data_IF_975760319199
#
_entry.id   IF_975760319199
#
_cell.length_a   1.000
_cell.length_b   1.000
_cell.length_c   1.000
_cell.angle_alpha   90.00
_cell.angle_beta   90.00
_cell.angle_gamma   90.00
#
_symmetry.space_group_name_H-M   'P 1'
#
loop_
_entity.id
_entity.type
_entity.pdbx_description
1 polymer ?
#
# COMPACT_ATOMS: atom_id res chain seq x y z
N UNK A 1 22.96 62.88 13.03
CA UNK A 1 22.28 61.60 12.23
C UNK A 1 22.48 60.45 12.09
N UNK A 2 22.04 59.52 13.08
CA UNK A 2 22.58 57.83 12.77
C UNK A 2 21.08 57.43 12.24
N UNK A 3 21.77 56.96 10.57
CA UNK A 3 20.70 56.39 9.76
C UNK A 3 20.85 55.15 10.43
N UNK A 4 19.91 54.49 11.71
CA UNK A 4 20.09 53.22 11.74
C UNK A 4 18.88 52.58 11.03
N UNK A 5 19.80 51.45 9.93
CA UNK A 5 18.61 50.40 9.28
C UNK A 5 19.55 49.87 10.55
N UNK A 6 18.44 49.36 11.46
CA UNK A 6 18.39 48.11 12.47
C UNK A 6 18.06 46.87 11.50
N UNK A 7 19.30 45.67 11.24
CA UNK A 7 18.88 44.98 10.77
C UNK A 7 17.55 44.01 12.02
N UNK A 8 17.74 44.39 12.69
CA UNK A 8 16.54 43.85 13.52
C UNK A 8 15.01 43.94 13.32
N UNK A 9 14.66 45.62 12.54
CA UNK A 9 13.82 46.30 12.19
C UNK A 9 13.31 45.61 10.56
N UNK A 10 14.48 44.79 10.39
CA UNK A 10 14.35 44.53 8.44
C UNK A 10 14.20 43.40 8.42
N UNK A 11 14.79 42.03 9.45
CA UNK A 11 14.73 40.94 10.25
C UNK A 11 13.03 41.15 10.71
N UNK A 12 12.54 41.51 11.18
CA UNK A 12 10.96 41.57 11.68
C UNK A 12 10.20 41.85 11.08
N UNK A 13 10.04 42.65 10.14
CA UNK A 13 9.31 43.12 9.11
C UNK A 13 9.23 41.89 8.24
N UNK A 14 10.67 41.63 7.73
CA UNK A 14 10.70 40.20 6.46
C UNK A 14 9.28 39.20 7.23
N UNK A 15 9.79 39.31 8.83
CA UNK A 15 9.40 37.93 8.94
C UNK A 15 8.19 38.01 9.46
N UNK A 16 7.61 39.30 9.96
CA UNK A 16 5.89 39.44 10.11
C UNK A 16 5.19 39.41 8.23
N UNK A 17 6.00 39.58 7.54
CA UNK A 17 5.50 39.34 5.55
C UNK A 17 5.51 38.05 5.93
N UNK A 18 6.39 37.07 5.63
CA UNK A 18 6.43 35.80 5.56
C UNK A 18 5.11 35.23 6.53
N UNK A 19 5.26 35.32 7.90
CA UNK A 19 4.22 34.29 8.78
C UNK A 19 2.74 35.17 8.26
N UNK A 20 2.44 36.58 7.74
CA UNK A 20 1.04 36.27 7.00
C UNK A 20 0.87 35.78 6.21
N UNK A 21 1.85 35.67 5.01
CA UNK A 21 2.06 34.80 3.53
C UNK A 21 1.47 32.99 3.85
N UNK A 22 2.35 32.80 5.10
CA UNK A 22 2.26 31.67 5.33
C UNK A 22 0.55 30.89 5.83
N UNK A 23 0.46 32.27 6.19
CA UNK A 23 -1.32 31.60 7.65
C UNK A 23 -2.22 31.72 6.08
N UNK A 24 -2.21 32.96 5.44
CA UNK A 24 -3.13 33.05 4.50
C UNK A 24 -3.00 31.57 3.02
N UNK A 25 -2.06 31.57 2.37
CA UNK A 25 -1.58 29.99 2.03
C UNK A 25 -2.08 28.67 2.71
N UNK A 26 -1.72 28.70 3.87
CA UNK A 26 -2.63 27.53 4.39
C UNK A 26 -3.64 27.91 4.95
N UNK A 27 -4.82 29.01 5.07
CA UNK A 27 -5.93 28.82 5.02
C UNK A 27 -6.53 28.76 3.63
N UNK A 28 -6.29 29.35 2.68
CA UNK A 28 -6.52 28.93 1.25
C UNK A 28 -6.60 27.91 0.57
N UNK A 29 -5.10 27.06 0.88
CA UNK A 29 -5.18 25.87 0.50
C UNK A 29 -5.93 24.86 1.85
N UNK A 30 -6.89 25.05 2.44
CA UNK A 30 -7.47 24.55 3.43
C UNK A 30 -8.79 24.66 3.10
N UNK A 31 -9.50 25.86 2.05
CA UNK A 31 -10.40 25.85 1.54
C UNK A 31 -10.60 25.46 0.02
N UNK A 32 -9.37 25.77 -0.64
CA UNK A 32 -9.63 25.49 -1.85
C UNK A 32 -9.16 24.13 -2.50
N UNK A 33 -8.18 23.63 -1.85
CA UNK A 33 -7.73 22.35 -2.25
C UNK A 33 -8.16 21.19 -1.27
N UNK A 34 -9.23 20.55 -1.86
CA UNK A 34 -9.36 19.27 -1.70
C UNK A 34 -8.46 18.43 -1.67
N UNK A 35 -7.31 18.30 -0.29
CA UNK A 35 -6.51 16.98 -0.36
C UNK A 35 -7.17 15.68 -0.84
N UNK A 36 -6.79 15.76 -1.98
CA UNK A 36 -7.90 14.68 -3.13
C UNK A 36 -6.39 13.50 -2.88
N UNK A 37 -5.57 13.87 -3.68
CA UNK A 37 -4.28 13.05 -3.99
C UNK A 37 -3.98 11.87 -2.44
N UNK A 38 -3.61 12.91 -1.60
CA UNK A 38 -3.59 11.97 -0.13
C UNK A 38 -4.26 11.31 0.41
N UNK A 39 -5.43 12.31 0.47
CA UNK A 39 -6.52 11.28 1.20
C UNK A 39 -7.32 10.18 0.32
N UNK A 40 -6.94 10.35 -1.06
CA UNK A 40 -7.52 9.16 -1.78
C UNK A 40 -6.72 8.03 -1.63
N UNK A 41 -5.07 8.49 -1.55
CA UNK A 41 -4.10 6.95 -1.35
C UNK A 41 -4.42 6.53 0.18
N UNK A 42 -4.69 6.99 0.62
CA UNK A 42 -5.09 6.65 2.32
C UNK A 42 -6.30 6.21 2.52
N UNK A 43 -7.17 6.34 1.62
CA UNK A 43 -8.54 5.83 1.72
C UNK A 43 -8.49 4.29 1.04
N UNK A 44 -7.84 4.41 -0.37
CA UNK A 44 -7.34 3.37 -1.23
C UNK A 44 -6.53 2.19 -0.36
N UNK A 45 -5.23 3.29 0.69
CA UNK A 45 -4.18 2.37 1.17
C UNK A 45 -5.33 1.49 2.23
N UNK A 46 -6.51 2.10 2.96
CA UNK A 46 -7.16 1.27 3.99
C UNK A 46 -8.09 0.32 3.10
N UNK A 47 -8.83 0.88 2.12
CA UNK A 47 -9.35 0.00 1.22
C UNK A 47 -8.78 -1.67 0.84
N UNK A 48 -7.13 -0.90 0.44
CA UNK A 48 -6.20 -2.20 -0.10
C UNK A 48 -5.86 -3.10 0.98
N UNK A 49 -6.17 -3.11 2.69
CA UNK A 49 -6.12 -3.84 3.51
C UNK A 49 -6.94 -4.13 4.20
N UNK A 50 -8.66 -3.91 3.62
CA UNK A 50 -9.49 -4.97 3.42
C UNK A 50 -9.48 -5.75 2.60
N UNK A 51 -8.82 -5.71 1.54
CA UNK A 51 -8.27 -6.95 0.45
C UNK A 51 -7.56 -7.63 1.30
N UNK A 52 -7.74 -8.79 1.92
CA UNK A 52 -6.68 -10.16 2.18
C UNK A 52 -6.89 -10.97 1.55
N UNK A 53 -5.68 -10.31 0.94
CA UNK A 53 -4.92 -11.02 -0.37
C UNK A 53 -4.13 -12.13 0.13
N UNK A 54 -4.15 -12.80 1.57
CA UNK A 54 -3.65 -13.78 2.00
C UNK A 54 -5.11 -14.72 2.44
N UNK A 55 -5.95 -14.22 2.68
CA UNK A 55 -7.42 -14.89 2.61
C UNK A 55 -7.96 -15.35 0.94
N UNK A 56 -7.73 -14.36 0.19
CA UNK A 56 -8.19 -14.74 -1.48
C UNK A 56 -7.32 -15.81 -1.49
N UNK A 57 -5.60 -15.95 -1.72
CA UNK A 57 -4.70 -16.57 -1.80
C UNK A 57 -5.04 -18.08 -1.29
N UNK A 58 -5.46 -18.06 -0.25
CA UNK A 58 -6.05 -18.99 0.46
C UNK A 58 -6.84 -20.02 0.01
N UNK A 59 -8.06 -19.19 -0.57
CA UNK A 59 -9.15 -19.36 -1.30
C UNK A 59 -8.92 -20.17 -2.48
N UNK A 60 -8.03 -19.38 -3.39
CA UNK A 60 -7.61 -19.59 -4.28
C UNK A 60 -7.12 -21.25 -4.27
N UNK A 61 -6.13 -21.73 -3.24
CA UNK A 61 -6.14 -23.04 -3.07
C UNK A 61 -6.77 -23.89 -2.80
N UNK A 62 -7.62 -23.78 -1.96
CA UNK A 62 -8.64 -24.06 -1.50
C UNK A 62 -9.45 -24.69 -2.46
N UNK A 63 -9.84 -23.62 -3.66
CA UNK A 63 -10.36 -24.48 -4.85
C UNK A 63 -9.96 -25.25 -5.28
N UNK A 64 -8.53 -24.94 -6.20
CA UNK A 64 -7.73 -26.04 -6.78
C UNK A 64 -7.73 -26.89 -5.96
N UNK A 65 -7.68 -27.27 -4.97
CA UNK A 65 -7.50 -28.73 -4.11
C UNK A 65 -8.95 -29.45 -4.22
N UNK A 66 -10.36 -28.86 -4.53
CA UNK A 66 -11.46 -29.34 -4.52
C UNK A 66 -11.67 -29.43 -5.95
N UNK A 67 -11.16 -28.97 -6.75
CA UNK A 67 -11.47 -29.03 -7.91
C UNK A 67 -10.19 -30.76 -8.53
N UNK A 68 -8.98 -30.08 -7.80
CA UNK A 68 -8.06 -31.35 -7.86
C UNK A 68 -8.54 -33.05 -7.44
N UNK A 69 -9.41 -32.71 -6.44
CA UNK A 69 -9.38 -34.44 -5.79
C UNK A 69 -11.13 -34.69 -7.07
N UNK A 70 -11.52 -33.63 -7.54
CA UNK A 70 -12.77 -34.23 -8.67
C UNK A 70 -12.20 -34.67 -9.69
N UNK A 71 -11.09 -34.15 -10.09
CA UNK A 71 -10.51 -34.70 -11.43
C UNK A 71 -9.86 -35.96 -11.47
N UNK A 72 -9.54 -36.39 -12.74
CA UNK A 72 -9.44 -38.06 -12.71
C UNK A 72 -7.66 -38.09 -11.86
N UNK A 73 -6.96 -39.39 -11.59
CA UNK A 73 -5.70 -39.56 -10.95
C UNK A 73 -4.57 -38.89 -11.89
N UNK A 74 -4.96 -38.71 -13.15
CA UNK A 74 -3.65 -38.32 -13.82
C UNK A 74 -3.85 -36.75 -14.13
N UNK A 75 -5.04 -36.01 -13.97
CA UNK A 75 -5.02 -34.63 -13.91
C UNK A 75 -4.81 -34.12 -12.38
N UNK A 76 -5.45 -34.72 -11.55
CA UNK A 76 -4.90 -34.48 -9.75
C UNK A 76 -3.51 -34.43 -9.44
N UNK A 77 -2.33 -35.51 -10.24
CA UNK A 77 -1.27 -35.52 -10.18
C UNK A 77 -0.55 -34.18 -10.85
N UNK A 78 -1.14 -33.98 -12.13
CA UNK A 78 -0.51 -32.78 -12.46
C UNK A 78 -1.20 -31.22 -11.86
N UNK A 79 -2.08 -31.57 -11.63
CA UNK A 79 -2.42 -29.74 -11.09
C UNK A 79 -1.50 -29.85 -9.46
N UNK A 80 -1.45 -30.72 -8.99
CA UNK A 80 -0.56 -30.88 -7.27
C UNK A 80 0.63 -30.68 -8.14
N UNK A 81 1.23 -31.00 -9.25
CA UNK A 81 2.87 -30.47 -9.34
C UNK A 81 2.75 -29.42 -10.12
N UNK A 82 1.76 -28.60 -10.59
CA UNK A 82 2.18 -27.81 -11.26
C UNK A 82 1.69 -26.48 -9.70
N UNK A 83 0.99 -26.58 -8.74
CA UNK A 83 0.54 -25.44 -7.88
C UNK A 83 2.36 -25.94 -6.89
N UNK A 84 2.81 -27.14 -6.73
CA UNK A 84 3.82 -27.03 -6.18
C UNK A 84 5.00 -26.32 -6.81
N UNK A 85 5.25 -26.20 -8.04
CA UNK A 85 6.42 -25.60 -8.91
C UNK A 85 6.00 -23.81 -9.05
N UNK A 86 4.90 -23.59 -8.94
CA UNK A 86 4.32 -22.16 -8.44
C UNK A 86 4.58 -22.20 -7.45
N UNK A 87 4.22 -22.67 -6.44
CA UNK A 87 4.68 -22.03 -4.84
C UNK A 87 6.16 -22.28 -4.73
N UNK A 88 7.14 -23.28 -5.30
CA UNK A 88 8.21 -22.74 -5.14
C UNK A 88 8.76 -21.47 -5.48
N UNK A 89 8.23 -20.80 -7.08
CA UNK A 89 8.75 -19.91 -7.67
C UNK A 89 8.34 -18.86 -6.59
N UNK A 90 7.53 -18.47 -6.04
CA UNK A 90 6.62 -17.39 -5.39
C UNK A 90 7.62 -16.79 -4.15
N UNK A 91 8.18 -15.70 -4.13
CA UNK A 91 8.76 -15.21 -2.86
C UNK A 91 8.30 -15.08 -1.65
N UNK A 92 9.57 -15.13 -0.74
CA UNK A 92 9.48 -15.49 0.82
C UNK A 92 8.59 -14.94 1.38
N UNK A 93 8.51 -13.90 1.28
CA UNK A 93 7.26 -12.89 2.09
C UNK A 93 5.67 -13.58 1.59
N UNK A 94 5.53 -14.54 0.36
CA UNK A 94 3.86 -15.13 0.26
C UNK A 94 4.08 -16.37 0.66
N UNK A 95 5.64 -17.17 0.73
CA UNK A 95 5.68 -18.75 1.47
C UNK A 95 4.78 -18.70 2.46
N UNK A 96 4.93 -17.98 3.70
CA UNK A 96 4.46 -17.82 4.83
C UNK A 96 2.68 -18.11 4.66
N UNK A 97 2.01 -17.81 3.82
CA UNK A 97 0.43 -17.94 3.71
C UNK A 97 0.01 -19.04 3.01
N UNK A 98 0.99 -20.00 2.52
CA UNK A 98 0.82 -21.32 1.29
C UNK A 98 0.61 -22.45 2.56
N UNK A 99 -0.11 -23.38 2.24
CA UNK A 99 -0.40 -24.79 2.95
C UNK A 99 1.01 -25.67 2.66
N UNK A 100 0.82 -26.42 3.63
CA UNK A 100 1.62 -27.76 3.35
C UNK A 100 1.60 -28.34 1.99
N UNK A 101 2.10 -28.25 1.03
CA UNK A 101 1.80 -29.01 0.16
C UNK A 101 2.52 -29.99 -0.20
N UNK A 102 2.34 -31.54 0.19
CA UNK A 102 3.72 -32.66 0.37
C UNK A 102 2.88 -33.45 -1.13
N UNK A 103 4.06 -33.45 -2.10
CA UNK A 103 3.38 -34.74 -3.20
C UNK A 103 4.17 -36.09 -2.77
N UNK A 104 3.67 -37.17 -2.90
CA UNK A 104 4.57 -38.50 -2.99
C UNK A 104 4.91 -38.84 -3.94
N UNK A 105 5.87 -39.20 -4.38
CA UNK A 105 6.84 -39.10 -5.97
C UNK A 105 6.43 -40.46 -6.06
#
# INVERSE_FOLDING_TARGET
EHQGRSYDSLIAHTTIVFVRYIVLSWQNRCGSDQRTLGGMFYELCDEVNELDWAAALQTLLSLLEEISQKATKRLKTFIDCQVQQWAACLPSYIKGYLPQLNCES
#
